data_IF_969121186643
#
_entry.id   IF_969121186643
#
_cell.length_a   1.000
_cell.length_b   1.000
_cell.length_c   1.000
_cell.angle_alpha   90.00
_cell.angle_beta   90.00
_cell.angle_gamma   90.00
#
_symmetry.space_group_name_H-M   'P 1'
#
loop_
_entity.id
_entity.type
_entity.pdbx_description
1 polymer ?
#
# COMPACT_ATOMS: atom_id res chain seq x y z
N UNK A 1 -13.93 -29.02 -7.95
CA UNK A 1 -14.50 -27.71 -6.97
C UNK A 1 -13.70 -26.31 -7.21
N UNK A 2 -14.77 -25.87 -8.08
CA UNK A 2 -13.49 -24.32 -8.31
C UNK A 2 -14.25 -23.63 -7.02
N UNK A 3 -13.04 -23.29 -6.54
CA UNK A 3 -13.34 -22.16 -5.34
C UNK A 3 -13.75 -21.22 -5.88
N UNK A 4 -14.87 -20.46 -5.35
CA UNK A 4 -15.62 -19.38 -6.28
C UNK A 4 -14.42 -17.87 -5.63
N UNK A 5 -14.05 -17.50 -6.32
CA UNK A 5 -14.17 -15.57 -6.27
C UNK A 5 -15.68 -15.30 -5.82
N UNK A 6 -14.82 -14.35 -4.92
CA UNK A 6 -16.12 -12.89 -4.68
C UNK A 6 -16.05 -12.93 -3.13
N UNK A 7 -15.13 -12.35 -2.17
CA UNK A 7 -15.05 -11.56 -1.22
C UNK A 7 -16.05 -10.23 -1.68
N UNK A 8 -17.02 -10.14 -2.00
CA UNK A 8 -18.19 -8.96 -1.20
C UNK A 8 -17.45 -7.78 -0.66
N UNK A 9 -16.95 -6.78 -0.87
CA UNK A 9 -16.70 -4.91 -0.28
C UNK A 9 -16.37 -4.23 -1.58
N UNK A 10 -17.14 -3.01 -1.59
CA UNK A 10 -15.97 -1.96 -2.15
C UNK A 10 -15.05 -1.47 -0.86
N UNK A 11 -14.09 -2.67 -0.91
CA UNK A 11 -12.60 -2.54 -0.59
C UNK A 11 -11.75 -1.61 -1.92
N UNK A 12 -11.29 -0.65 -1.66
CA UNK A 12 -10.37 0.31 -2.85
C UNK A 12 -9.85 -0.93 -3.55
N UNK A 13 -9.26 -1.71 -4.94
CA UNK A 13 -8.51 -2.38 -5.11
C UNK A 13 -7.42 -2.19 -5.07
N UNK A 14 -6.74 -3.33 -4.26
CA UNK A 14 -5.44 -3.27 -4.06
C UNK A 14 -4.59 -2.84 -5.33
N UNK A 15 -3.57 -2.08 -5.46
CA UNK A 15 -2.83 -2.03 -6.30
C UNK A 15 -2.08 -2.97 -7.34
N UNK A 16 -2.21 -3.57 -8.76
CA UNK A 16 -2.08 -4.62 -9.25
C UNK A 16 -0.18 -4.89 -8.96
N UNK A 17 0.68 -3.67 -8.56
CA UNK A 17 2.40 -3.96 -8.20
C UNK A 17 2.03 -3.90 -6.57
N UNK A 18 1.07 -4.00 -6.06
CA UNK A 18 1.57 -4.05 -4.30
C UNK A 18 0.35 -5.76 -4.04
N UNK A 19 1.13 -6.22 -2.63
CA UNK A 19 -0.49 -7.07 -2.13
C UNK A 19 -0.88 -6.73 -1.17
N UNK A 20 -1.90 -7.07 -1.16
CA UNK A 20 -2.85 -6.58 0.20
C UNK A 20 -3.24 -7.55 1.25
N UNK A 21 -2.79 -7.20 2.87
CA UNK A 21 -3.40 -8.41 3.31
C UNK A 21 -4.31 -7.72 4.62
N UNK A 22 -5.11 -8.57 4.99
CA UNK A 22 -5.69 -8.10 6.17
C UNK A 22 -5.35 -8.48 7.45
N UNK A 23 -4.86 -6.65 8.04
CA UNK A 23 -4.08 -6.85 9.72
C UNK A 23 -5.07 -7.64 10.74
N UNK A 24 -4.47 -8.26 11.37
CA UNK A 24 -4.84 -8.77 12.73
C UNK A 24 -5.74 -7.21 13.53
N UNK A 25 -5.19 -6.37 13.68
CA UNK A 25 -6.24 -5.18 13.53
C UNK A 25 -7.10 -4.66 12.74
N UNK A 26 -8.35 -3.82 12.98
CA UNK A 26 -9.02 -3.79 11.57
C UNK A 26 -8.27 -2.51 10.67
N UNK A 27 -8.08 -2.64 9.62
CA UNK A 27 -7.32 -2.66 8.55
C UNK A 27 -6.59 -3.47 7.71
N UNK A 28 -6.14 -2.53 6.35
CA UNK A 28 -4.96 -3.49 5.47
C UNK A 28 -3.60 -3.09 5.52
N UNK A 29 -2.84 -4.44 5.08
CA UNK A 29 -1.62 -3.52 5.01
C UNK A 29 -1.23 -4.17 3.65
N UNK A 30 -0.57 -2.62 3.52
CA UNK A 30 -0.06 -2.89 1.88
C UNK A 30 1.25 -2.62 1.68
N UNK A 31 1.66 -4.09 0.95
CA UNK A 31 3.53 -4.34 0.80
C UNK A 31 3.70 -4.52 -0.80
N UNK A 32 4.44 -3.55 -1.39
CA UNK A 32 4.76 -3.33 -2.62
C UNK A 32 6.26 -3.30 -3.31
N UNK A 33 6.76 -4.23 -2.68
CA UNK A 33 8.14 -5.02 -2.79
C UNK A 33 8.59 -4.58 -4.29
N UNK A 34 9.97 -4.34 -4.14
CA UNK A 34 10.78 -4.64 -5.48
C UNK A 34 9.33 -3.93 -7.10
N UNK A 35 8.45 -2.95 -6.93
CA UNK A 35 7.75 -3.07 -7.89
C UNK A 35 8.33 -1.52 -8.91
N UNK A 36 9.59 -0.96 -8.35
CA UNK A 36 10.18 -0.01 -8.86
C UNK A 36 9.47 1.04 -9.02
N UNK A 37 8.61 1.74 -8.09
CA UNK A 37 7.87 2.59 -7.75
C UNK A 37 8.79 3.56 -7.30
N UNK A 38 8.56 5.09 -8.14
CA UNK A 38 9.26 6.45 -8.29
C UNK A 38 8.43 7.29 -6.97
N UNK A 39 6.76 6.63 -6.80
CA UNK A 39 6.31 7.04 -6.19
C UNK A 39 5.43 6.66 -5.47
N UNK A 40 4.46 7.12 -4.65
CA UNK A 40 3.46 5.92 -3.19
C UNK A 40 2.14 5.55 -4.07
N UNK A 41 1.77 4.96 -4.32
CA UNK A 41 0.83 4.98 -4.96
C UNK A 41 -0.74 5.15 -4.43
N UNK A 42 -1.14 6.53 -5.20
CA UNK A 42 -2.71 7.02 -4.99
C UNK A 42 -3.58 6.32 -4.35
N UNK A 43 -3.84 4.91 -4.70
CA UNK A 43 -4.84 3.95 -4.98
C UNK A 43 -4.58 2.98 -3.88
N UNK A 44 -4.63 3.97 -2.61
CA UNK A 44 -4.84 3.43 -1.17
C UNK A 44 -6.30 3.48 -0.67
N UNK A 45 -6.45 2.10 0.12
CA UNK A 45 -7.55 2.35 0.64
C UNK A 45 -7.75 3.04 2.39
N UNK A 46 -8.88 3.79 2.47
CA UNK A 46 -8.63 4.58 3.85
C UNK A 46 -8.17 4.09 4.88
N UNK A 47 -8.54 2.73 5.04
CA UNK A 47 -8.48 1.48 6.26
C UNK A 47 -6.87 0.72 6.43
N UNK A 48 -5.84 1.35 5.53
CA UNK A 48 -4.36 1.22 5.08
C UNK A 48 -4.06 1.73 6.52
N UNK A 49 -3.53 0.59 7.18
CA UNK A 49 -2.95 0.74 8.54
C UNK A 49 -1.10 0.85 8.59
N UNK A 50 -0.85 -0.05 7.51
CA UNK A 50 0.74 0.09 7.06
C UNK A 50 0.79 -0.24 5.55
N UNK A 51 2.21 0.61 5.02
CA UNK A 51 2.10 0.52 3.99
C UNK A 51 3.85 0.33 4.09
N UNK A 52 4.48 -0.95 2.97
CA UNK A 52 5.21 -1.30 3.30
C UNK A 52 5.84 -1.31 1.76
N UNK A 53 6.98 -0.64 1.62
CA UNK A 53 7.57 -0.52 0.03
C UNK A 53 8.73 -0.59 -0.22
N UNK A 54 9.46 -1.59 0.21
CA UNK A 54 10.96 -1.53 0.24
C UNK A 54 11.58 -1.80 -0.96
N UNK A 55 12.88 -1.97 -1.10
CA UNK A 55 13.44 -1.97 -2.54
C UNK A 55 12.99 -1.06 -4.14
N UNK A 56 12.11 0.23 -3.71
CA UNK A 56 11.59 0.61 -4.63
C UNK A 56 12.64 1.97 -4.99
N UNK A 57 12.56 2.36 -5.97
CA UNK A 57 13.17 3.91 -6.36
C UNK A 57 12.55 5.44 -6.27
N UNK A 58 11.71 5.22 -4.69
CA UNK A 58 11.17 6.35 -4.40
C UNK A 58 11.90 7.57 -3.64
N UNK A 59 12.68 8.33 -4.52
CA UNK A 59 13.52 9.17 -4.72
C UNK A 59 12.96 10.53 -3.86
N UNK A 60 11.91 11.16 -3.69
CA UNK A 60 11.27 12.22 -3.04
C UNK A 60 9.44 11.25 -2.85
N UNK A 61 9.74 11.75 -1.48
CA UNK A 61 8.30 11.88 -0.94
C UNK A 61 7.75 12.86 -1.06
N UNK A 62 6.77 13.05 -2.04
CA UNK A 62 5.41 14.45 -2.01
C UNK A 62 4.41 14.79 -1.01
N UNK A 63 4.30 15.44 -0.30
CA UNK A 63 3.78 16.10 0.70
C UNK A 63 2.36 16.83 0.00
N UNK A 64 1.95 16.25 -0.58
CA UNK A 64 0.44 16.47 -1.68
C UNK A 64 -0.31 15.62 -1.02
N UNK A 65 -0.08 15.72 0.65
CA UNK A 65 -1.55 15.61 1.33
C UNK A 65 -1.60 13.76 1.22
N UNK A 66 -1.28 12.88 0.35
CA UNK A 66 -1.59 11.67 0.57
C UNK A 66 -1.88 11.03 1.79
N UNK A 67 -0.67 11.05 3.17
CA UNK A 67 -0.85 10.30 4.02
C UNK A 67 -2.11 11.03 4.81
N UNK A 68 -2.24 12.52 4.59
CA UNK A 68 -3.95 13.34 5.73
C UNK A 68 -5.07 12.13 5.03
N UNK A 69 -4.85 11.47 4.03
CA UNK A 69 -6.14 11.10 3.36
C UNK A 69 -5.93 9.57 4.15
N UNK A 70 -5.16 9.42 4.92
CA UNK A 70 -5.14 7.56 5.78
C UNK A 70 -5.17 8.01 6.90
N UNK A 71 -6.16 8.10 7.61
CA UNK A 71 -6.47 8.74 9.36
C UNK A 71 -5.82 7.49 9.86
N UNK A 72 -6.02 5.90 9.55
CA UNK A 72 -5.18 4.68 10.42
C UNK A 72 -4.05 4.03 9.72
N UNK A 73 -3.23 5.02 9.55
CA UNK A 73 -1.47 5.00 8.60
C UNK A 73 -0.80 4.85 9.81
N UNK A 74 -0.34 3.84 10.40
CA UNK A 74 0.64 3.58 11.60
C UNK A 74 1.88 3.68 11.29
N UNK A 75 2.07 2.88 10.09
CA UNK A 75 3.40 2.60 9.78
C UNK A 75 3.56 2.54 8.62
N UNK A 76 4.85 3.02 8.16
CA UNK A 76 5.63 3.20 6.76
C UNK A 76 6.66 2.66 6.80
N UNK A 77 7.15 1.83 5.79
CA UNK A 77 8.56 1.09 5.42
C UNK A 77 8.59 1.29 3.93
N UNK A 78 10.26 2.26 3.83
CA UNK A 78 10.39 2.41 2.34
C UNK A 78 12.13 2.28 2.54
N UNK A 79 12.37 1.02 3.35
CA UNK A 79 13.83 0.56 3.35
C UNK A 79 14.23 0.65 1.75
N UNK A 80 15.26 0.28 1.88
CA UNK A 80 16.06 0.40 0.89
C UNK A 80 15.58 1.05 -0.41
N UNK A 81 14.99 2.23 -0.65
CA UNK A 81 14.70 3.48 -1.58
C UNK A 81 15.65 4.43 -1.83
N UNK A 82 15.96 4.61 -3.33
CA UNK A 82 16.83 5.53 -3.20
C UNK A 82 16.50 5.50 -5.03
N UNK A 83 17.05 6.84 -5.86
CA UNK A 83 17.53 6.93 -6.61
C UNK A 83 18.65 6.00 -6.98
N UNK A 84 18.84 4.73 -7.99
CA UNK A 84 20.35 4.84 -8.10
C UNK A 84 20.78 5.00 -9.34
#
# INVERSE_FOLDING_TARGET
GEETAEACGDEPPCPDMCACSRALVRGVRVACARARLSDVPRDLPITTIALIMPDNNLGQIKSDGLFGRLPDLTKLDFRNNGKK
#
